data_IF_309728093735
#
_entry.id   IF_309728093735
#
_cell.length_a   1.000
_cell.length_b   1.000
_cell.length_c   1.000
_cell.angle_alpha   90.00
_cell.angle_beta   90.00
_cell.angle_gamma   90.00
#
_symmetry.space_group_name_H-M   'P 1'
#
loop_
_entity.id
_entity.type
_entity.pdbx_description
1 polymer ?
#
# COMPACT_ATOMS: atom_id res chain seq x y z
N UNK A 1 -27.30 -13.12 51.77
CA UNK A 1 -26.78 -13.85 50.23
C UNK A 1 -27.78 -13.53 49.18
N UNK A 2 -26.88 -12.40 48.48
CA UNK A 2 -27.34 -11.63 47.66
C UNK A 2 -26.69 -11.96 46.28
N UNK A 3 -26.93 -12.77 45.27
CA UNK A 3 -26.30 -12.94 43.57
C UNK A 3 -26.18 -11.81 43.04
N UNK A 4 -24.52 -11.59 43.09
CA UNK A 4 -24.41 -11.18 41.69
C UNK A 4 -24.21 -11.59 40.36
N UNK A 5 -25.34 -11.23 39.78
CA UNK A 5 -25.03 -11.57 38.00
C UNK A 5 -24.40 -10.75 37.31
N UNK A 6 -23.29 -11.48 37.03
CA UNK A 6 -22.37 -10.67 35.79
C UNK A 6 -22.90 -10.52 34.61
N UNK A 7 -23.46 -9.97 34.22
CA UNK A 7 -24.06 -9.66 32.89
C UNK A 7 -22.31 -9.63 32.05
N UNK A 8 -21.61 -10.57 31.48
CA UNK A 8 -20.37 -9.97 30.59
C UNK A 8 -21.00 -9.39 29.30
N UNK A 9 -21.19 -8.31 28.93
CA UNK A 9 -21.32 -7.79 27.70
C UNK A 9 -19.98 -8.08 26.51
N UNK A 10 -20.59 -8.80 26.05
CA UNK A 10 -18.92 -9.16 25.37
C UNK A 10 -19.20 -8.31 23.59
N UNK A 11 -18.01 -7.08 24.21
CA UNK A 11 -18.10 -5.70 22.76
C UNK A 11 -17.26 -6.65 21.71
N UNK A 12 -18.19 -6.98 20.60
CA UNK A 12 -17.74 -7.37 19.31
C UNK A 12 -17.22 -5.95 18.71
N UNK A 13 -16.07 -6.22 18.38
CA UNK A 13 -15.04 -5.43 17.48
C UNK A 13 -15.43 -5.56 16.19
N UNK A 14 -16.52 -4.63 15.31
CA UNK A 14 -16.60 -4.30 14.03
C UNK A 14 -15.15 -3.84 13.43
N UNK A 15 -14.12 -4.81 13.02
CA UNK A 15 -13.33 -3.96 12.18
C UNK A 15 -14.29 -3.75 10.89
N UNK A 16 -13.85 -2.58 10.55
CA UNK A 16 -14.96 -1.56 9.76
C UNK A 16 -13.84 -1.82 8.21
N UNK A 17 -14.13 -2.39 7.19
CA UNK A 17 -13.17 -2.58 6.00
C UNK A 17 -12.61 -1.47 5.28
N UNK A 18 -11.29 -1.38 4.91
CA UNK A 18 -10.79 -0.26 4.21
C UNK A 18 -11.44 0.32 2.77
N UNK A 19 -12.30 1.25 3.00
CA UNK A 19 -12.82 1.92 1.31
C UNK A 19 -11.89 2.40 1.21
N UNK A 20 -11.43 2.53 -0.38
CA UNK A 20 -10.53 3.14 -1.37
C UNK A 20 -11.11 4.69 -1.27
N UNK A 21 -9.88 5.86 -1.30
CA UNK A 21 -9.99 6.95 -0.84
C UNK A 21 -9.52 7.51 -2.35
N UNK A 22 -9.80 8.69 -2.73
CA UNK A 22 -9.13 9.31 -3.58
C UNK A 22 -8.04 10.30 -3.09
N UNK A 23 -6.82 10.14 -3.47
CA UNK A 23 -5.92 10.81 -3.39
C UNK A 23 -4.98 11.48 -4.51
N UNK A 24 -3.43 12.00 -4.29
CA UNK A 24 -2.68 12.20 -5.20
C UNK A 24 -1.53 10.68 -4.88
N UNK A 25 -1.11 10.66 -6.25
CA UNK A 25 0.05 9.39 -5.69
C UNK A 25 1.30 9.70 -6.85
N UNK A 26 2.23 8.76 -6.24
CA UNK A 26 3.53 8.98 -7.38
C UNK A 26 3.85 7.31 -7.22
N UNK A 27 4.74 6.64 -8.44
CA UNK A 27 5.18 5.48 -8.17
C UNK A 27 6.76 5.96 -9.18
N UNK A 28 7.35 5.68 -8.65
CA UNK A 28 8.61 6.20 -9.35
C UNK A 28 9.99 4.89 -8.96
N UNK A 29 10.10 4.13 -10.26
CA UNK A 29 11.03 2.81 -10.01
C UNK A 29 12.03 3.57 -10.57
N UNK A 30 13.89 3.12 -9.78
CA UNK A 30 14.83 3.15 -11.13
C UNK A 30 14.73 4.49 -11.96
N UNK A 31 14.24 5.49 -11.53
CA UNK A 31 14.31 6.80 -11.47
C UNK A 31 13.29 7.11 -12.62
N UNK A 32 12.30 6.57 -13.25
CA UNK A 32 11.47 6.14 -14.12
C UNK A 32 9.60 6.71 -13.44
N UNK A 33 8.99 7.42 -13.43
CA UNK A 33 7.62 7.45 -13.32
C UNK A 33 6.83 6.53 -13.93
N UNK A 34 6.08 6.22 -13.21
CA UNK A 34 5.02 5.00 -14.08
C UNK A 34 3.42 5.32 -13.63
N UNK A 35 3.61 6.04 -12.64
CA UNK A 35 2.26 7.01 -12.65
C UNK A 35 2.45 7.87 -11.36
N UNK A 36 1.83 9.41 -11.59
CA UNK A 36 1.97 11.09 -10.86
C UNK A 36 0.67 11.27 -11.27
N UNK A 37 -0.37 11.59 -10.09
CA UNK A 37 -1.74 12.25 -10.34
C UNK A 37 -2.45 11.68 -9.65
N UNK A 38 -4.03 11.94 -9.69
CA UNK A 38 -5.13 10.95 -9.38
C UNK A 38 -4.95 9.83 -8.99
N UNK A 39 -5.15 9.23 -8.15
CA UNK A 39 -5.43 7.57 -7.86
C UNK A 39 -6.37 7.39 -6.37
N UNK A 40 -6.44 6.13 -6.56
CA UNK A 40 -6.88 5.02 -5.31
C UNK A 40 -6.39 4.65 -4.27
N UNK A 41 -6.12 5.07 -2.90
CA UNK A 41 -5.31 4.97 -2.04
C UNK A 41 -6.19 4.22 -1.32
N UNK A 42 -5.70 2.75 -1.32
CA UNK A 42 -6.32 1.50 -0.42
C UNK A 42 -6.11 1.06 0.85
N UNK A 43 -6.15 1.45 2.32
CA UNK A 43 -5.42 1.14 2.94
C UNK A 43 -5.79 -0.35 3.32
N UNK A 44 -5.18 -1.15 3.45
CA UNK A 44 -5.55 -2.61 4.05
C UNK A 44 -5.20 -2.99 5.17
N UNK A 45 -6.12 -3.10 6.66
CA UNK A 45 -6.27 -3.21 7.66
C UNK A 45 -5.97 -2.12 8.61
N UNK A 46 -5.03 -2.71 9.57
CA UNK A 46 -4.85 -0.94 10.19
C UNK A 46 -3.13 -0.94 10.66
N UNK A 47 -2.58 -1.64 10.16
CA UNK A 47 -1.06 -1.94 10.10
C UNK A 47 -0.59 -0.69 9.71
N UNK A 48 -1.42 0.46 8.28
CA UNK A 48 -0.38 1.06 7.80
C UNK A 48 -0.33 0.57 6.61
N UNK A 49 -0.44 -0.58 6.17
CA UNK A 49 -0.37 -1.22 5.07
C UNK A 49 -1.79 -0.44 3.65
N UNK A 50 -0.88 -0.61 2.47
CA UNK A 50 -1.95 -0.08 1.83
C UNK A 50 -1.83 -0.16 0.22
N UNK A 51 -2.49 -0.42 -0.89
CA UNK A 51 -2.28 0.07 -2.10
C UNK A 51 -2.57 0.91 -2.63
N UNK A 52 -1.67 1.81 -3.96
CA UNK A 52 -2.42 2.72 -4.82
C UNK A 52 -2.53 2.25 -6.17
N UNK A 53 -3.36 2.43 -6.53
CA UNK A 53 -3.77 2.31 -8.47
C UNK A 53 -4.55 3.51 -9.32
N UNK A 54 -5.12 3.39 -10.26
CA UNK A 54 -5.27 4.11 -10.91
C UNK A 54 -6.63 3.75 -12.04
N UNK A 55 -7.84 4.65 -12.02
CA UNK A 55 -8.25 3.95 -13.30
C UNK A 55 -7.56 4.03 -14.69
N UNK A 56 -6.94 4.96 -14.95
CA UNK A 56 -6.44 5.16 -16.08
C UNK A 56 -4.90 4.98 -16.11
N UNK A 57 -4.34 3.92 -15.38
CA UNK A 57 -3.16 3.88 -15.15
C UNK A 57 -3.29 2.39 -14.79
N UNK A 58 -1.93 1.39 -15.93
CA UNK A 58 -2.16 0.12 -15.49
C UNK A 58 -1.70 -0.23 -14.03
N UNK A 59 -0.52 0.69 -13.99
CA UNK A 59 0.40 0.35 -12.45
C UNK A 59 -0.15 0.72 -11.68
N UNK A 60 0.47 -0.35 -10.54
CA UNK A 60 -0.09 -0.92 -8.99
C UNK A 60 0.94 -0.72 -8.30
N UNK A 61 0.76 -0.62 -6.64
CA UNK A 61 1.81 -0.86 -5.91
C UNK A 61 1.04 -0.94 -4.41
N UNK A 62 1.79 -2.41 -3.73
CA UNK A 62 1.44 -2.45 -2.61
C UNK A 62 2.42 -2.18 -1.32
N UNK A 63 2.19 -1.64 -0.29
CA UNK A 63 3.21 -1.27 0.44
C UNK A 63 2.62 -1.96 1.82
N UNK A 64 3.35 -3.00 2.57
CA UNK A 64 3.34 -3.74 3.91
C UNK A 64 4.13 -2.84 4.87
N UNK A 65 4.00 -2.88 5.96
CA UNK A 65 4.46 -2.02 7.09
C UNK A 65 4.76 -2.55 7.89
N UNK A 66 6.06 -2.74 8.39
CA UNK A 66 6.71 -3.52 9.24
C UNK A 66 6.55 -2.84 10.71
N UNK A 67 6.53 -3.65 11.64
CA UNK A 67 6.87 -3.33 13.30
C UNK A 67 7.76 -2.62 13.10
N UNK A 68 8.51 -2.51 12.70
CA UNK A 68 10.27 -2.14 13.08
C UNK A 68 10.02 -0.37 12.11
N UNK A 69 9.37 -0.29 11.58
CA UNK A 69 9.24 1.09 11.22
C UNK A 69 9.41 0.88 9.53
N UNK A 70 9.68 0.12 9.06
CA UNK A 70 10.22 -0.39 7.67
C UNK A 70 8.65 -0.59 6.71
N UNK A 71 8.94 -0.83 5.40
CA UNK A 71 7.96 -1.57 4.64
C UNK A 71 8.24 -2.32 3.44
N UNK A 72 8.12 -3.64 3.34
CA UNK A 72 7.88 -4.35 1.81
C UNK A 72 7.20 -3.70 0.82
N UNK A 73 8.13 -3.11 -0.58
CA UNK A 73 6.90 -3.07 -2.06
C UNK A 73 6.97 -4.24 -2.19
N UNK A 74 5.80 -3.82 -3.17
CA UNK A 74 5.35 -5.23 -4.52
C UNK A 74 4.90 -4.38 -5.47
N UNK A 75 5.16 -4.32 -6.56
CA UNK A 75 4.06 -3.59 -7.98
C UNK A 75 4.09 -4.41 -8.99
N UNK A 76 3.42 -4.21 -9.94
CA UNK A 76 3.03 -5.68 -11.06
C UNK A 76 4.20 -5.16 -12.15
N UNK A 77 5.34 -5.01 -12.25
CA UNK A 77 5.86 -5.11 -13.10
C UNK A 77 6.25 -6.33 -13.58
N UNK A 78 7.08 -6.93 -14.53
CA UNK A 78 7.79 -7.61 -15.39
C UNK A 78 7.97 -6.95 -16.26
N UNK A 79 9.34 -7.82 -17.25
CA UNK A 79 10.23 -7.05 -18.12
C UNK A 79 9.98 -7.71 -19.63
N UNK A 80 9.67 -6.65 -20.66
CA UNK A 80 9.95 -7.06 -21.62
C UNK A 80 11.30 -8.08 -22.38
N UNK A 81 11.48 -7.83 -23.48
CA UNK A 81 12.87 -8.58 -24.46
C UNK A 81 14.04 -7.59 -24.29
N UNK A 82 13.29 -6.71 -24.40
CA UNK A 82 14.07 -4.90 -23.91
C UNK A 82 14.64 -4.89 -22.38
N UNK A 83 14.24 -5.36 -21.64
CA UNK A 83 14.26 -4.96 -20.35
C UNK A 83 13.93 -4.20 -19.48
N UNK A 84 12.89 -3.32 -20.79
CA UNK A 84 11.88 -2.44 -19.98
C UNK A 84 10.63 -3.41 -19.24
N UNK A 85 10.38 -1.77 -18.48
CA UNK A 85 9.08 -2.86 -17.50
C UNK A 85 7.95 -2.75 -18.54
N UNK A 86 7.18 -3.61 -17.95
CA UNK A 86 5.78 -3.51 -18.47
C UNK A 86 4.89 -4.32 -17.66
N UNK A 87 3.76 -3.55 -17.53
CA UNK A 87 2.56 -4.10 -16.54
C UNK A 87 2.03 -5.34 -16.68
N UNK A 88 1.35 -5.97 -15.48
CA UNK A 88 1.20 -7.37 -15.07
C UNK A 88 -0.62 -7.33 -14.57
N UNK A 89 -1.03 -8.27 -14.19
CA UNK A 89 -2.32 -8.56 -13.61
C UNK A 89 -1.83 -8.44 -11.74
N UNK A 90 -0.06 -8.73 -11.38
CA UNK A 90 -0.11 -9.25 -10.28
C UNK A 90 1.11 -8.50 -9.85
N UNK A 91 1.43 -7.89 -8.56
CA UNK A 91 2.51 -7.19 -8.03
C UNK A 91 2.73 -8.31 -7.40
N UNK A 92 3.93 -8.94 -8.44
CA UNK A 92 4.97 -9.50 -7.68
C UNK A 92 5.97 -9.00 -7.44
N UNK A 93 6.85 -8.30 -8.82
CA UNK A 93 7.73 -7.57 -8.70
C UNK A 93 8.51 -7.09 -6.89
N UNK A 94 9.64 -6.94 -6.67
CA UNK A 94 9.52 -6.55 -4.99
C UNK A 94 10.68 -5.26 -5.42
N UNK A 95 10.16 -4.14 -4.85
CA UNK A 95 10.63 -2.57 -4.76
C UNK A 95 11.92 -2.53 -3.84
N UNK A 96 11.86 -3.42 -3.02
CA UNK A 96 12.94 -3.59 -1.98
C UNK A 96 12.51 -3.30 -0.51
N UNK A 97 13.16 -3.04 0.90
CA UNK A 97 13.08 -2.02 2.07
C UNK A 97 12.56 -0.77 1.56
N UNK A 98 11.55 -0.23 1.92
CA UNK A 98 11.05 1.20 1.83
C UNK A 98 11.45 1.80 3.62
N UNK A 99 11.75 2.59 3.74
CA UNK A 99 11.32 3.73 4.98
C UNK A 99 10.28 5.10 4.23
N UNK A 100 9.84 5.29 5.50
CA UNK A 100 8.72 6.20 5.21
C UNK A 100 9.89 7.70 5.85
N UNK A 101 9.17 8.79 4.37
CA UNK A 101 9.88 9.88 4.27
C UNK A 101 8.46 10.80 3.90
N UNK A 102 8.13 11.39 4.79
CA UNK A 102 7.00 12.16 4.50
C UNK A 102 5.36 11.66 4.52
N UNK A 103 5.16 12.04 3.00
CA UNK A 103 3.78 11.06 2.26
C UNK A 103 4.59 10.02 1.83
N UNK A 104 5.61 9.80 1.57
CA UNK A 104 6.27 8.68 0.70
C UNK A 104 6.84 7.42 1.35
N UNK A 105 7.26 6.23 1.17
CA UNK A 105 7.45 5.22 1.36
C UNK A 105 8.87 5.28 0.40
N UNK A 106 9.72 5.02 0.48
CA UNK A 106 10.68 5.30 -0.13
C UNK A 106 12.37 4.73 -0.22
N UNK A 107 13.22 4.37 -1.00
CA UNK A 107 14.47 3.92 -0.87
C UNK A 107 15.63 5.11 -2.07
N UNK A 108 16.56 4.24 -2.37
CA UNK A 108 17.80 5.15 -3.20
C UNK A 108 16.58 5.07 -4.69
N UNK A 109 16.13 4.41 -5.08
CA UNK A 109 15.68 3.95 -6.63
C UNK A 109 14.30 3.92 -6.72
N UNK A 110 13.35 3.49 -5.49
CA UNK A 110 11.93 4.01 -5.53
C UNK A 110 11.65 4.80 -4.51
N UNK A 111 10.03 5.39 -4.39
CA UNK A 111 9.14 6.07 -4.37
C UNK A 111 7.98 5.82 -4.31
N UNK A 112 7.01 5.38 -3.87
CA UNK A 112 5.80 5.46 -2.93
C UNK A 112 4.48 5.81 -2.60
N UNK A 113 4.68 6.89 -2.81
CA UNK A 113 3.80 8.75 -2.39
C UNK A 113 2.37 8.25 -2.57
N UNK A 114 1.81 8.85 -1.46
CA UNK A 114 0.22 8.95 -1.40
C UNK A 114 -0.43 10.28 -0.46
N UNK A 115 -0.66 11.48 -1.08
CA UNK A 115 -1.02 12.79 -0.85
C UNK A 115 -2.61 12.80 -0.49
#
# INVERSE_FOLDING_TARGET
>A
MRKLSLCILAATILASPGFAKSAKCQLTVEGTTYMDGPCEFSPMGDGGDFQISAPDNPWFAYVYVDPDGTAMGHWNADQDSGGAYVPTSRAHAPLGTLRRNEACWQNETVSVCAW
#
